data_IF_326466978557
#
_entry.id   IF_326466978557
#
_cell.length_a   1.000
_cell.length_b   1.000
_cell.length_c   1.000
_cell.angle_alpha   90.00
_cell.angle_beta   90.00
_cell.angle_gamma   90.00
#
_symmetry.space_group_name_H-M   'P 1'
#
loop_
_entity.id
_entity.type
_entity.pdbx_description
1 polymer ?
#
# COMPACT_ATOMS: atom_id res chain seq x y z
N UNK A 1 -24.19 -19.12 -11.24
CA UNK A 1 -24.06 -19.00 -12.30
C UNK A 1 -24.65 -18.36 -12.89
N UNK A 2 -23.97 -17.11 -13.90
CA UNK A 2 -24.34 -16.05 -14.96
C UNK A 2 -24.62 -16.57 -16.26
N UNK A 3 -25.57 -16.97 -16.53
CA UNK A 3 -25.62 -17.42 -17.78
C UNK A 3 -26.35 -16.30 -18.87
N UNK A 4 -26.23 -15.74 -19.49
CA UNK A 4 -26.52 -14.50 -21.13
C UNK A 4 -25.64 -13.65 -21.37
N UNK A 5 -25.69 -13.51 -22.96
CA UNK A 5 -24.93 -12.46 -23.42
C UNK A 5 -25.58 -11.09 -23.13
N UNK A 6 -24.92 -10.41 -22.52
CA UNK A 6 -25.39 -9.27 -21.70
C UNK A 6 -23.76 -8.37 -22.27
N UNK A 7 -24.19 -6.59 -23.05
CA UNK A 7 -23.02 -5.91 -23.11
C UNK A 7 -23.63 -4.61 -22.98
N UNK A 8 -23.05 -3.81 -22.16
CA UNK A 8 -22.05 -4.03 -20.70
C UNK A 8 -23.42 -4.58 -19.48
N UNK A 9 -22.86 -6.11 -19.16
CA UNK A 9 -23.19 -6.08 -17.90
C UNK A 9 -22.78 -5.55 -16.50
N UNK A 10 -23.90 -4.90 -16.02
CA UNK A 10 -24.01 -4.41 -14.44
C UNK A 10 -23.79 -5.45 -13.79
N UNK A 11 -23.35 -5.71 -12.70
CA UNK A 11 -23.13 -6.82 -11.81
C UNK A 11 -22.50 -6.03 -10.40
N UNK A 12 -23.99 -6.25 -9.91
CA UNK A 12 -23.54 -6.08 -8.11
C UNK A 12 -23.62 -6.78 -6.89
N UNK A 13 -22.54 -7.19 -6.45
CA UNK A 13 -22.63 -8.86 -5.63
C UNK A 13 -21.93 -8.04 -4.27
N UNK A 14 -22.68 -8.38 -3.27
CA UNK A 14 -22.44 -7.81 -1.81
C UNK A 14 -22.20 -9.35 -0.75
N UNK A 15 -20.90 -10.64 -1.37
CA UNK A 15 -20.85 -11.29 -0.81
C UNK A 15 -19.47 -11.70 -0.52
N UNK A 16 -19.00 -12.87 0.89
CA UNK A 16 -17.59 -13.18 1.07
C UNK A 16 -16.97 -14.21 0.24
N UNK A 17 -17.69 -14.48 -0.85
CA UNK A 17 -17.00 -15.69 -1.26
C UNK A 17 -16.90 -15.67 -2.73
N UNK A 18 -15.74 -15.85 -3.60
CA UNK A 18 -15.29 -15.51 -4.71
C UNK A 18 -15.82 -15.49 -5.98
N UNK A 19 -15.59 -14.92 -6.93
CA UNK A 19 -16.24 -14.23 -7.84
C UNK A 19 -15.72 -15.04 -8.88
N UNK A 20 -16.72 -16.13 -9.95
CA UNK A 20 -16.06 -17.19 -10.66
C UNK A 20 -16.18 -16.66 -12.16
N UNK A 21 -15.36 -16.71 -13.41
CA UNK A 21 -15.75 -16.23 -14.71
C UNK A 21 -15.60 -17.28 -15.33
N UNK A 22 -16.22 -17.72 -16.84
CA UNK A 22 -16.15 -18.72 -17.60
C UNK A 22 -14.72 -18.51 -18.17
N UNK A 23 -14.12 -19.03 -18.97
CA UNK A 23 -12.84 -19.16 -19.87
C UNK A 23 -13.32 -17.72 -21.14
N UNK A 24 -12.51 -16.86 -20.61
CA UNK A 24 -12.58 -15.63 -22.13
C UNK A 24 -11.16 -14.52 -21.32
N UNK A 25 -11.83 -13.27 -22.41
CA UNK A 25 -11.12 -12.46 -22.11
C UNK A 25 -11.90 -11.27 -21.21
N UNK A 26 -11.64 -11.29 -19.89
CA UNK A 26 -12.29 -10.00 -18.93
C UNK A 26 -11.58 -8.76 -18.57
N UNK A 27 -12.10 -8.11 -18.43
CA UNK A 27 -11.29 -6.98 -17.36
C UNK A 27 -12.53 -6.46 -16.42
N UNK A 28 -11.34 -6.61 -14.84
CA UNK A 28 -12.49 -6.21 -14.04
C UNK A 28 -11.75 -5.30 -13.26
N UNK A 29 -12.94 -4.41 -13.15
CA UNK A 29 -12.95 -3.28 -12.27
C UNK A 29 -13.88 -3.65 -11.06
N UNK A 30 -13.24 -2.97 -9.60
CA UNK A 30 -13.50 -3.27 -8.44
C UNK A 30 -13.90 -1.47 -7.52
N UNK A 31 -14.57 -1.41 -7.05
CA UNK A 31 -14.87 -0.45 -6.20
C UNK A 31 -15.14 -0.94 -5.00
N UNK A 32 -14.21 -0.35 -3.59
CA UNK A 32 -14.70 -0.91 -2.31
C UNK A 32 -14.04 0.50 -1.24
N UNK A 33 -14.16 -0.21 0.01
CA UNK A 33 -13.77 0.82 0.71
C UNK A 33 -12.76 0.27 1.20
N UNK A 34 -11.56 1.73 1.59
CA UNK A 34 -10.21 1.07 1.61
C UNK A 34 -10.07 1.10 3.31
N UNK A 35 -10.01 -0.18 3.74
CA UNK A 35 -9.67 -0.88 4.82
C UNK A 35 -8.30 -1.31 5.12
N UNK A 36 -8.02 -1.37 6.18
CA UNK A 36 -7.11 -1.45 6.86
C UNK A 36 -5.67 -1.22 6.11
N UNK A 37 -5.57 -0.15 5.74
CA UNK A 37 -4.00 0.32 4.80
C UNK A 37 -3.52 -0.40 4.08
N UNK A 38 -4.67 -1.24 3.63
CA UNK A 38 -3.50 -2.43 3.11
C UNK A 38 -4.41 -3.23 1.63
N UNK A 39 -3.68 -3.34 0.41
CA UNK A 39 -4.40 -3.63 -0.85
C UNK A 39 -3.30 -5.08 -0.91
N UNK A 40 -4.03 -6.40 -1.01
CA UNK A 40 -3.59 -7.68 -1.33
C UNK A 40 -4.33 -8.01 -2.60
N UNK A 41 -3.58 -8.52 -3.62
CA UNK A 41 -4.19 -9.45 -4.56
C UNK A 41 -3.37 -10.80 -5.21
N UNK A 42 -4.24 -11.49 -5.25
CA UNK A 42 -3.53 -13.47 -5.47
C UNK A 42 -3.66 -13.14 -6.97
N UNK A 43 -3.20 -13.79 -8.21
CA UNK A 43 -3.59 -14.18 -9.22
C UNK A 43 -2.79 -15.82 -9.24
N UNK A 44 -3.74 -16.71 -10.09
CA UNK A 44 -3.28 -17.96 -10.65
C UNK A 44 -1.80 -18.12 -11.75
N UNK A 45 -2.11 -17.43 -12.37
CA UNK A 45 -0.91 -16.65 -13.47
C UNK A 45 -0.18 -15.80 -13.02
N UNK A 46 0.88 -14.92 -13.71
CA UNK A 46 1.16 -13.63 -13.65
C UNK A 46 0.14 -12.71 -14.50
N UNK A 47 0.11 -11.40 -13.91
CA UNK A 47 -0.61 -10.29 -14.88
C UNK A 47 -0.15 -9.25 -14.62
N UNK A 48 -0.68 -8.36 -15.80
CA UNK A 48 -0.17 -6.98 -15.25
C UNK A 48 -0.72 -6.21 -14.55
N UNK A 49 -0.71 -5.41 -13.53
CA UNK A 49 -1.83 -5.04 -12.33
C UNK A 49 -1.26 -3.41 -12.30
N UNK A 50 -2.08 -2.34 -12.59
CA UNK A 50 -2.15 -0.96 -12.33
C UNK A 50 -3.48 -0.80 -11.04
N UNK A 51 -2.55 -0.12 -9.76
CA UNK A 51 -3.56 0.18 -8.83
C UNK A 51 -3.14 1.49 -8.55
N UNK A 52 -4.57 2.14 -8.47
CA UNK A 52 -4.50 4.10 -8.61
C UNK A 52 -4.34 4.06 -6.84
N UNK A 53 -3.75 4.92 -6.30
CA UNK A 53 -3.75 5.04 -4.98
C UNK A 53 -4.54 7.02 -5.02
N UNK A 54 -5.71 7.49 -4.29
CA UNK A 54 -5.99 8.90 -4.55
C UNK A 54 -5.26 9.86 -3.55
N UNK A 55 -5.30 10.80 -4.05
CA UNK A 55 -4.39 11.92 -3.65
C UNK A 55 -4.58 11.71 -1.29
N UNK A 56 -3.23 11.84 -1.41
CA UNK A 56 -3.40 11.88 0.63
C UNK A 56 -3.10 10.61 0.92
N UNK A 57 -2.75 9.61 0.16
CA UNK A 57 -1.92 8.80 0.40
C UNK A 57 -1.31 8.39 -0.45
N UNK A 58 -0.12 7.85 0.29
CA UNK A 58 1.49 7.49 -0.18
C UNK A 58 2.36 5.84 0.61
N UNK A 59 2.81 5.40 -0.27
CA UNK A 59 3.55 4.18 -0.05
C UNK A 59 4.82 4.31 -0.31
N UNK A 60 5.84 5.51 -0.40
CA UNK A 60 7.07 5.73 -0.36
C UNK A 60 7.91 5.27 0.61
N UNK A 61 7.43 6.10 2.15
CA UNK A 61 7.87 5.95 3.12
C UNK A 61 8.12 4.13 3.75
N UNK A 62 9.69 3.84 3.45
CA UNK A 62 9.30 2.27 4.07
C UNK A 62 9.18 1.72 5.51
N UNK A 63 9.29 2.63 6.00
CA UNK A 63 8.58 2.80 7.96
C UNK A 63 7.25 2.53 7.93
N UNK A 64 6.46 2.61 6.82
CA UNK A 64 4.93 3.04 6.82
C UNK A 64 4.25 2.48 5.75
N UNK A 65 4.51 1.92 4.81
CA UNK A 65 4.26 1.53 3.62
C UNK A 65 5.26 0.36 3.19
N UNK A 66 4.52 -0.37 1.91
CA UNK A 66 5.23 -1.74 1.47
C UNK A 66 4.82 -1.97 -0.08
N UNK A 67 5.59 -2.20 -0.55
CA UNK A 67 5.16 -2.40 -2.25
C UNK A 67 5.58 -3.72 -2.06
N UNK A 68 4.94 -4.73 -2.73
CA UNK A 68 5.62 -6.23 -3.69
C UNK A 68 6.34 -5.85 -4.85
N UNK A 69 7.68 -7.27 -4.66
CA UNK A 69 8.37 -7.22 -5.26
C UNK A 69 8.07 -6.43 -7.43
N UNK A 70 8.63 -5.95 -7.96
CA UNK A 70 8.63 -5.51 -8.83
C UNK A 70 7.73 -4.36 -9.32
N UNK A 71 6.63 -3.94 -8.45
CA UNK A 71 6.09 -2.63 -8.02
C UNK A 71 6.88 -1.58 -8.95
N UNK A 72 6.40 -0.66 -9.49
CA UNK A 72 7.26 0.88 -9.75
C UNK A 72 6.12 1.60 -9.73
N UNK A 73 6.56 2.78 -8.90
CA UNK A 73 5.60 3.84 -8.01
C UNK A 73 5.76 5.17 -9.76
N UNK A 74 4.85 5.53 -9.98
CA UNK A 74 4.10 6.48 -10.93
C UNK A 74 3.62 7.80 -10.26
N UNK A 75 3.52 8.64 -10.59
CA UNK A 75 2.77 9.90 -10.31
C UNK A 75 1.81 10.20 -11.12
N UNK A 76 0.55 10.15 -10.96
CA UNK A 76 -0.50 10.16 -11.75
C UNK A 76 -0.93 11.53 -11.91
N UNK A 77 -0.98 12.24 -13.42
CA UNK A 77 -1.29 13.76 -13.99
C UNK A 77 -2.93 13.95 -12.92
N UNK A 78 -3.48 12.91 -12.51
CA UNK A 78 -4.95 13.45 -11.59
C UNK A 78 -4.75 13.45 -10.15
N UNK A 79 -3.40 13.56 -9.95
CA UNK A 79 -3.08 14.01 -8.17
C UNK A 79 -3.49 12.91 -7.35
N UNK A 80 -2.09 11.84 -7.33
CA UNK A 80 -2.05 11.15 -6.95
C UNK A 80 -0.95 9.97 -7.06
N UNK A 81 -1.25 8.67 -7.08
CA UNK A 81 0.32 7.78 -7.51
C UNK A 81 -0.51 6.50 -7.87
N UNK A 82 0.21 5.95 -8.86
CA UNK A 82 0.02 4.66 -9.55
C UNK A 82 1.24 3.83 -9.34
N UNK A 83 0.96 2.51 -9.09
CA UNK A 83 1.40 1.59 -8.32
C UNK A 83 1.43 0.46 -9.46
N UNK A 84 2.49 0.04 -10.64
CA UNK A 84 2.30 -0.75 -11.47
C UNK A 84 3.45 -2.06 -11.58
N UNK A 85 2.60 -3.34 -11.61
CA UNK A 85 3.11 -4.56 -12.26
C UNK A 85 3.56 -4.80 -13.77
N UNK A 86 4.69 -5.28 -14.30
CA UNK A 86 4.25 -5.90 -15.69
C UNK A 86 4.15 -6.28 -15.57
N UNK A 87 4.54 -7.67 -14.85
CA UNK A 87 4.14 -9.36 -14.90
C UNK A 87 4.12 -9.55 -12.75
N UNK A 88 3.13 -9.86 -12.33
CA UNK A 88 3.19 -10.19 -11.08
C UNK A 88 2.35 -11.48 -11.15
N UNK A 89 2.20 -12.36 -9.82
CA UNK A 89 1.08 -12.72 -9.48
C UNK A 89 0.84 -12.62 -7.99
N UNK A 90 1.18 -11.88 -7.19
CA UNK A 90 1.01 -10.96 -5.83
C UNK A 90 1.20 -9.38 -6.45
N UNK A 91 0.04 -8.80 -5.90
CA UNK A 91 0.33 -7.30 -6.31
C UNK A 91 -0.51 -7.01 -4.28
N UNK A 92 0.79 -6.30 -4.05
CA UNK A 92 0.46 -5.72 -2.48
C UNK A 92 1.16 -4.58 -2.25
N UNK A 93 0.36 -3.70 -1.19
CA UNK A 93 0.35 -2.52 -1.64
C UNK A 93 0.07 -2.03 -0.09
N UNK A 94 1.06 -1.47 0.90
CA UNK A 94 0.67 -0.83 2.11
C UNK A 94 0.98 0.51 2.21
N UNK A 95 -0.11 1.14 2.37
CA UNK A 95 -0.65 2.52 2.26
C UNK A 95 -0.50 3.44 3.68
N UNK A 96 0.10 4.68 3.88
CA UNK A 96 -0.32 6.02 4.88
C UNK A 96 -1.02 6.80 4.25
N UNK A 97 -1.60 7.60 5.05
CA UNK A 97 -2.05 8.98 4.64
C UNK A 97 -0.90 9.82 5.80
N UNK A 98 -1.02 11.15 5.56
CA UNK A 98 -0.04 12.41 5.61
C UNK A 98 0.03 12.60 6.95
N UNK A 99 -1.14 11.95 7.63
CA UNK A 99 -0.76 12.42 9.16
C UNK A 99 -0.05 11.01 10.06
N UNK A 100 -0.07 10.21 9.57
CA UNK A 100 0.80 9.02 9.80
C UNK A 100 2.28 9.23 10.04
N UNK A 101 2.37 10.10 8.25
CA UNK A 101 3.95 10.04 8.55
C UNK A 101 4.67 11.74 9.70
N UNK A 102 3.60 12.29 9.59
CA UNK A 102 3.64 13.49 10.25
C UNK A 102 3.90 12.89 12.36
N UNK A 103 2.78 11.70 12.26
CA UNK A 103 3.15 11.12 13.70
C UNK A 103 4.48 10.37 13.67
N UNK A 104 5.07 9.55 12.72
CA UNK A 104 6.44 8.91 12.39
C UNK A 104 7.39 10.39 12.69
N UNK A 105 7.14 11.56 12.23
CA UNK A 105 8.58 12.62 12.81
C UNK A 105 8.29 13.04 14.03
N UNK A 106 7.28 13.27 14.61
CA UNK A 106 7.21 13.00 16.25
C UNK A 106 7.65 12.42 17.00
N UNK A 107 7.68 11.06 16.48
CA UNK A 107 7.36 10.29 17.38
C UNK A 107 9.34 9.54 17.55
N UNK A 108 10.04 10.03 16.17
CA UNK A 108 11.74 9.96 15.62
C UNK A 108 11.93 11.31 16.57
N UNK A 109 11.82 12.62 16.15
CA UNK A 109 11.60 13.86 17.20
C UNK A 109 12.21 13.31 18.67
N UNK A 110 11.12 12.84 19.59
CA UNK A 110 10.82 12.57 20.53
C UNK A 110 12.20 11.36 21.12
N UNK A 111 12.15 10.37 20.75
CA UNK A 111 13.15 9.16 20.58
C UNK A 111 14.91 9.98 20.85
N UNK A 112 14.86 10.76 20.09
CA UNK A 112 16.33 11.60 19.81
C UNK A 112 16.48 12.31 20.87
N UNK A 113 15.39 13.32 21.47
CA UNK A 113 15.69 13.83 22.55
C UNK A 113 16.10 12.96 23.44
N UNK A 114 15.16 12.04 24.06
CA UNK A 114 15.15 10.77 25.03
C UNK A 114 16.65 10.54 25.38
N UNK A 115 17.17 10.25 23.81
CA UNK A 115 18.67 9.45 23.65
C UNK A 115 19.36 10.21 23.93
N UNK A 116 19.49 11.71 23.43
CA UNK A 116 20.15 12.86 24.04
C UNK A 116 20.84 12.76 25.41
N UNK A 117 19.48 13.09 26.44
CA UNK A 117 19.16 13.50 27.67
C UNK A 117 20.20 12.08 28.41
N UNK A 118 19.77 11.11 28.01
CA UNK A 118 20.58 9.50 28.52
C UNK A 118 22.04 9.20 28.17
N UNK A 119 22.10 9.77 27.07
CA UNK A 119 23.43 9.28 26.26
C UNK A 119 24.35 10.39 26.95
N UNK A 120 24.56 11.20 27.16
CA UNK A 120 24.86 12.72 27.45
C UNK A 120 25.53 12.80 28.71
N UNK A 121 25.08 12.61 29.82
CA UNK A 121 25.66 12.42 30.92
C UNK A 121 26.47 11.34 31.19
N UNK A 122 25.84 9.71 30.38
CA UNK A 122 26.64 8.46 30.08
C UNK A 122 28.01 8.76 29.79
N UNK A 123 28.21 9.47 29.15
CA UNK A 123 29.41 9.42 28.12
C UNK A 123 30.38 10.56 28.63
N UNK A 124 29.62 11.88 29.66
CA UNK A 124 30.48 12.86 30.32
C UNK A 124 30.82 12.07 31.61
N UNK A 125 30.36 10.77 32.08
CA UNK A 125 30.54 9.88 33.67
C UNK A 125 32.10 9.03 32.93
N UNK A 126 31.72 8.29 31.80
CA UNK A 126 32.92 7.31 31.22
C UNK A 126 33.86 8.33 31.06
N UNK A 127 34.19 9.55 30.59
CA UNK A 127 35.31 10.51 30.46
C UNK A 127 35.52 10.42 31.71
N UNK A 128 35.01 10.56 32.55
CA UNK A 128 35.48 11.16 34.25
C UNK A 128 36.65 9.68 34.69
N UNK A 129 36.14 8.35 33.93
CA UNK A 129 36.66 7.56 34.49
C UNK A 129 38.46 7.11 33.98
N UNK A 130 38.95 7.42 32.55
CA UNK A 130 39.84 7.75 32.08
C UNK A 130 40.40 9.01 32.75
#
# INVERSE_FOLDING_TARGET
>A
MLSGDCDPCQFEWSGNTAIIFERGNYSLSFQGPVRDNHFHATFEAPRQVSVFLPPGLDVRNPALGMISQGGVVLDSPEGGITVAWNSTRTAEIRFYDEGRENLLYIFANFWIIVAVVMLVPFLFSMKKRE
#
